data_IF_065878137710
#
_entry.id   IF_065878137710
#
_cell.length_a   1.000
_cell.length_b   1.000
_cell.length_c   1.000
_cell.angle_alpha   90.00
_cell.angle_beta   90.00
_cell.angle_gamma   90.00
#
_symmetry.space_group_name_H-M   'P 1'
#
loop_
_entity.id
_entity.type
_entity.pdbx_description
1 polymer ?
#
# COMPACT_ATOMS: atom_id res chain seq x y z
N UNK A 1 15.01 9.82 -34.92
CA UNK A 1 13.45 9.29 -34.42
C UNK A 1 13.47 8.62 -34.81
N UNK A 2 13.16 7.41 -33.33
CA UNK A 2 12.76 6.18 -33.50
C UNK A 2 11.96 5.38 -32.58
N UNK A 3 10.73 6.29 -32.66
CA UNK A 3 9.30 5.67 -31.96
C UNK A 3 8.99 4.26 -32.02
N UNK A 4 9.57 4.01 -31.15
CA UNK A 4 9.11 2.25 -30.70
C UNK A 4 7.61 2.20 -30.47
N UNK A 5 6.96 1.17 -31.51
CA UNK A 5 5.82 0.77 -31.31
C UNK A 5 6.01 -0.66 -30.43
N UNK A 6 5.74 -0.33 -28.79
CA UNK A 6 5.04 -1.54 -28.02
C UNK A 6 3.95 -1.75 -28.40
N UNK A 7 4.01 -3.12 -29.51
CA UNK A 7 3.38 -4.00 -29.85
C UNK A 7 2.58 -4.80 -28.42
N UNK A 8 1.49 -3.90 -27.49
CA UNK A 8 1.01 -4.90 -26.75
C UNK A 8 0.54 -6.19 -27.27
N UNK A 9 1.47 -7.62 -27.32
CA UNK A 9 0.85 -8.01 -27.29
C UNK A 9 -0.61 -9.16 -26.62
N UNK A 10 -1.65 -9.84 -27.10
CA UNK A 10 -3.44 -9.15 -26.64
C UNK A 10 -2.92 -10.50 -25.47
N UNK A 11 -3.46 -10.15 -24.59
CA UNK A 11 -3.58 -10.69 -22.76
C UNK A 11 -4.04 -11.77 -23.02
N UNK A 12 -4.02 -12.58 -23.74
CA UNK A 12 -4.22 -14.23 -24.13
C UNK A 12 -3.03 -14.80 -24.64
N UNK A 13 -1.87 -14.17 -25.22
CA UNK A 13 -0.76 -14.61 -24.89
C UNK A 13 0.01 -14.24 -24.03
N UNK A 14 0.11 -12.90 -23.52
CA UNK A 14 1.01 -13.27 -22.21
C UNK A 14 0.52 -14.01 -21.18
N UNK A 15 -0.53 -14.40 -21.28
CA UNK A 15 -1.11 -15.20 -20.01
C UNK A 15 -0.26 -16.57 -20.37
N UNK A 16 -0.66 -17.00 -21.60
CA UNK A 16 0.01 -18.31 -22.22
C UNK A 16 1.63 -18.62 -22.27
N UNK A 17 2.19 -17.01 -22.04
CA UNK A 17 3.72 -16.92 -22.16
C UNK A 17 4.13 -17.32 -20.43
N UNK A 18 3.57 -16.36 -19.59
CA UNK A 18 3.74 -16.41 -18.32
C UNK A 18 3.51 -17.78 -17.50
N UNK A 19 2.27 -18.54 -18.42
CA UNK A 19 2.05 -20.07 -17.44
C UNK A 19 3.02 -21.10 -18.02
N UNK A 20 3.50 -20.79 -19.37
CA UNK A 20 4.85 -21.59 -19.71
C UNK A 20 6.08 -21.56 -18.75
N UNK A 21 6.38 -19.87 -19.01
CA UNK A 21 7.68 -19.89 -17.64
C UNK A 21 7.16 -20.67 -16.67
N UNK A 22 6.20 -20.35 -15.95
CA UNK A 22 6.05 -20.48 -14.60
C UNK A 22 5.90 -22.60 -14.21
N UNK A 23 5.26 -23.31 -15.18
CA UNK A 23 5.54 -24.63 -15.61
C UNK A 23 7.47 -25.20 -15.74
N UNK A 24 7.94 -24.93 -16.69
CA UNK A 24 9.48 -24.56 -16.78
C UNK A 24 10.25 -24.29 -15.60
N UNK A 25 9.91 -23.09 -14.84
CA UNK A 25 10.49 -22.82 -13.42
C UNK A 25 10.32 -24.07 -12.72
N UNK A 26 8.92 -24.69 -12.41
CA UNK A 26 8.70 -25.81 -11.49
C UNK A 26 9.49 -26.87 -11.53
N UNK A 27 9.35 -27.47 -12.95
CA UNK A 27 10.05 -28.54 -13.24
C UNK A 27 11.78 -28.05 -13.39
N UNK A 28 12.28 -27.40 -13.70
CA UNK A 28 13.72 -27.33 -13.26
C UNK A 28 13.69 -27.15 -11.66
N UNK A 29 13.30 -26.56 -10.82
CA UNK A 29 13.68 -26.60 -9.28
C UNK A 29 13.36 -28.04 -8.68
N UNK A 30 12.19 -28.87 -9.65
CA UNK A 30 11.48 -29.98 -8.91
C UNK A 30 12.69 -31.42 -9.40
N UNK A 31 13.00 -30.86 -10.97
CA UNK A 31 13.70 -32.21 -11.68
C UNK A 31 12.90 -33.27 -10.96
N UNK A 32 12.24 -33.65 -11.86
CA UNK A 32 11.30 -34.91 -12.06
C UNK A 32 12.18 -36.02 -12.59
N UNK A 33 12.32 -37.21 -12.35
CA UNK A 33 13.33 -38.20 -12.88
C UNK A 33 12.37 -39.46 -13.78
N UNK A 34 11.23 -39.34 -13.25
CA UNK A 34 10.74 -40.74 -13.72
C UNK A 34 9.11 -39.78 -14.20
N UNK A 35 8.26 -40.93 -15.24
CA UNK A 35 6.94 -40.43 -15.83
C UNK A 35 6.01 -40.38 -14.28
N UNK A 36 5.77 -41.17 -13.21
CA UNK A 36 4.84 -40.70 -12.06
C UNK A 36 5.59 -38.87 -11.42
N UNK A 37 6.56 -39.01 -11.21
CA UNK A 37 7.11 -37.28 -10.77
C UNK A 37 6.79 -36.44 -12.08
N UNK A 38 6.66 -36.37 -13.47
CA UNK A 38 6.56 -35.50 -13.85
C UNK A 38 5.08 -35.18 -14.17
N UNK A 39 4.23 -36.21 -14.08
CA UNK A 39 2.95 -36.03 -13.87
C UNK A 39 2.25 -35.39 -12.47
N UNK A 40 2.75 -35.49 -11.59
CA UNK A 40 2.98 -34.81 -9.94
C UNK A 40 3.59 -33.67 -10.01
N UNK A 41 4.56 -33.19 -10.26
CA UNK A 41 5.04 -31.69 -11.00
C UNK A 41 4.36 -30.97 -11.79
N UNK A 42 3.91 -31.70 -12.85
CA UNK A 42 2.79 -30.64 -13.73
C UNK A 42 1.46 -30.20 -13.04
N UNK A 43 0.86 -31.25 -12.48
CA UNK A 43 0.19 -30.83 -11.53
C UNK A 43 -0.17 -30.32 -10.18
N UNK A 44 0.84 -30.66 -9.60
CA UNK A 44 1.48 -29.41 -8.45
C UNK A 44 1.78 -27.40 -9.70
N UNK A 45 2.37 -27.49 -10.57
CA UNK A 45 2.64 -26.53 -11.42
C UNK A 45 1.59 -26.11 -11.75
N UNK A 46 0.37 -26.57 -12.57
CA UNK A 46 -1.12 -26.24 -12.14
C UNK A 46 -1.66 -25.16 -11.17
N UNK A 47 -1.99 -26.34 -9.99
CA UNK A 47 -2.31 -25.80 -8.73
C UNK A 47 -1.74 -24.88 -8.21
N UNK A 48 -0.35 -24.29 -8.03
CA UNK A 48 0.17 -23.48 -7.84
C UNK A 48 0.03 -22.55 -8.96
N UNK A 49 0.03 -22.68 -10.05
CA UNK A 49 -0.56 -21.25 -11.13
C UNK A 49 -1.91 -20.80 -11.00
N UNK A 50 -2.83 -21.71 -10.58
CA UNK A 50 -4.32 -21.24 -10.18
C UNK A 50 -4.31 -20.38 -8.73
N UNK A 51 -3.58 -20.51 -7.47
CA UNK A 51 -3.24 -20.35 -6.73
C UNK A 51 -2.97 -18.65 -6.69
N UNK A 52 -1.72 -18.63 -7.59
CA UNK A 52 -1.09 -17.48 -8.22
C UNK A 52 -2.20 -16.33 -8.64
N UNK A 53 -3.06 -17.14 -9.66
CA UNK A 53 -4.08 -15.98 -10.09
C UNK A 53 -4.99 -15.73 -9.30
N UNK A 54 -5.66 -16.41 -8.50
CA UNK A 54 -6.65 -16.43 -7.66
C UNK A 54 -5.88 -15.14 -6.72
N UNK A 55 -4.71 -15.13 -6.19
CA UNK A 55 -4.16 -14.53 -5.25
C UNK A 55 -4.08 -12.92 -6.15
N UNK A 56 -3.28 -12.66 -7.13
CA UNK A 56 -3.77 -11.58 -7.98
C UNK A 56 -4.93 -10.96 -8.08
N UNK A 57 -5.79 -12.22 -8.41
CA UNK A 57 -7.07 -11.35 -8.82
C UNK A 57 -7.74 -10.36 -7.32
N UNK A 58 -7.85 -11.43 -6.05
CA UNK A 58 -7.64 -10.77 -5.05
C UNK A 58 -6.86 -9.54 -4.42
N UNK A 59 -5.60 -9.57 -4.84
CA UNK A 59 -5.15 -8.24 -4.69
C UNK A 59 -6.13 -7.13 -5.69
N UNK A 60 -5.86 -7.59 -6.67
CA UNK A 60 -6.65 -6.56 -7.65
C UNK A 60 -7.91 -5.92 -7.27
N UNK A 61 -8.75 -6.85 -6.70
CA UNK A 61 -10.06 -6.43 -6.17
C UNK A 61 -9.66 -5.38 -4.72
N UNK A 62 -9.10 -6.24 -4.28
CA UNK A 62 -8.76 -5.46 -2.88
C UNK A 62 -7.88 -3.65 -3.49
N UNK A 63 -7.34 -3.49 -4.10
CA UNK A 63 -6.92 -2.55 -4.78
C UNK A 63 -8.12 -1.87 -4.99
N UNK A 64 -9.22 -2.46 -6.30
CA UNK A 64 -10.60 -1.42 -6.56
C UNK A 64 -11.49 -1.30 -5.49
N UNK A 65 -11.50 -2.12 -4.47
CA UNK A 65 -12.26 -1.79 -3.57
C UNK A 65 -11.54 -0.61 -2.64
N UNK A 66 -10.53 -0.54 -2.42
CA UNK A 66 -9.64 0.28 -1.55
C UNK A 66 -9.73 1.88 -2.74
N UNK A 67 -10.05 1.83 -3.65
CA UNK A 67 -10.16 2.92 -4.55
C UNK A 67 -11.17 3.94 -4.29
N UNK A 68 -12.31 2.72 -4.37
CA UNK A 68 -13.84 3.66 -3.93
C UNK A 68 -14.07 4.55 -2.64
N UNK A 69 -12.51 4.33 -1.95
CA UNK A 69 -12.40 5.01 -0.25
C UNK A 69 -11.90 6.58 -1.04
N UNK A 70 -12.40 7.60 -0.47
CA UNK A 70 -12.29 9.15 -0.41
C UNK A 70 -11.83 9.14 0.60
N UNK A 71 -10.73 10.15 0.91
CA UNK A 71 -10.61 11.21 2.43
C UNK A 71 -11.68 11.00 2.78
N UNK A 72 -12.49 11.86 2.25
CA UNK A 72 -13.60 12.49 2.44
C UNK A 72 -14.38 11.32 3.28
N UNK A 73 -14.93 9.68 2.92
CA UNK A 73 -15.36 8.83 3.37
C UNK A 73 -14.97 9.10 5.00
N UNK A 74 -13.60 8.48 4.71
CA UNK A 74 -12.79 8.37 5.74
C UNK A 74 -12.85 9.25 7.06
N UNK A 75 -12.76 10.53 6.80
CA UNK A 75 -12.78 11.19 7.37
C UNK A 75 -14.01 11.03 8.45
N UNK A 76 -15.56 10.75 7.38
CA UNK A 76 -16.93 11.12 7.72
C UNK A 76 -16.90 9.65 8.97
N UNK A 77 -15.97 8.66 8.99
CA UNK A 77 -16.15 7.32 9.73
C UNK A 77 -15.45 7.57 10.85
N UNK A 78 -14.35 8.48 11.07
CA UNK A 78 -13.98 9.14 12.13
C UNK A 78 -14.57 9.70 12.67
N UNK A 79 -16.16 10.30 12.39
CA UNK A 79 -17.14 11.02 12.86
C UNK A 79 -16.11 12.39 13.00
N UNK A 80 -15.77 12.88 12.34
CA UNK A 80 -14.94 14.11 11.95
C UNK A 80 -16.28 15.59 11.73
N UNK A 81 -15.95 16.47 11.78
CA UNK A 81 -16.80 17.51 11.62
C UNK A 81 -16.64 17.87 10.05
N UNK A 82 -18.02 18.15 9.45
CA UNK A 82 -18.26 18.25 7.89
C UNK A 82 -17.08 19.24 7.16
N UNK A 83 -16.74 20.20 7.65
CA UNK A 83 -15.66 21.09 7.53
C UNK A 83 -13.93 20.01 7.10
N UNK A 84 -13.86 19.37 8.33
CA UNK A 84 -12.74 18.49 8.17
C UNK A 84 -13.07 17.21 6.90
N UNK A 85 -14.24 16.74 6.98
CA UNK A 85 -14.49 15.82 6.33
C UNK A 85 -14.46 16.41 4.47
N UNK A 86 -14.64 17.72 4.31
CA UNK A 86 -14.63 18.22 2.94
C UNK A 86 -13.34 18.53 2.73
N UNK A 87 -12.16 18.92 3.75
CA UNK A 87 -10.93 18.80 3.18
C UNK A 87 -10.07 17.96 3.59
N UNK A 88 -10.16 16.99 3.65
CA UNK A 88 -9.45 15.37 4.23
C UNK A 88 -8.59 15.26 2.67
N UNK A 89 -6.87 15.58 2.99
CA UNK A 89 -6.13 15.61 2.21
C UNK A 89 -6.17 14.09 1.52
N UNK A 90 -5.47 13.73 0.31
CA UNK A 90 -5.05 12.39 -0.24
C UNK A 90 -4.15 11.72 1.00
N UNK A 91 -3.22 12.51 1.35
CA UNK A 91 -2.56 11.65 1.68
C UNK A 91 -3.02 10.98 3.32
N UNK A 92 -3.87 11.45 3.67
CA UNK A 92 -4.89 10.60 4.80
C UNK A 92 -5.34 9.16 4.62
N UNK A 93 -5.70 8.51 3.59
CA UNK A 93 -5.73 7.55 3.03
C UNK A 93 -4.55 7.09 2.36
N UNK A 94 -3.59 7.67 2.45
CA UNK A 94 -2.48 6.90 1.68
C UNK A 94 -1.49 6.29 3.06
N UNK A 95 -1.76 4.74 2.94
CA UNK A 95 -0.66 3.90 4.32
C UNK A 95 0.33 4.18 4.37
N UNK A 96 1.15 4.17 2.98
CA UNK A 96 2.86 4.75 2.69
C UNK A 96 3.34 5.92 3.50
N UNK A 97 2.21 6.80 3.21
CA UNK A 97 2.40 8.86 3.99
C UNK A 97 2.92 8.27 5.04
N UNK A 98 4.21 9.06 5.92
CA UNK A 98 4.69 9.39 6.75
C UNK A 98 5.18 11.28 7.26
N UNK A 99 4.82 10.87 8.01
CA UNK A 99 4.53 12.36 8.68
C UNK A 99 5.40 12.68 9.95
N UNK A 100 6.37 13.07 10.32
CA UNK A 100 7.68 13.04 11.13
C UNK A 100 6.99 14.03 12.60
N UNK A 101 7.94 13.32 13.61
CA UNK A 101 7.45 13.97 14.88
C UNK A 101 7.41 15.07 14.77
N UNK A 102 8.66 15.86 13.99
CA UNK A 102 8.91 17.09 14.32
C UNK A 102 8.06 18.27 13.34
N UNK A 103 7.10 17.21 12.01
CA UNK A 103 6.09 18.24 11.73
C UNK A 103 5.28 17.98 12.40
N UNK A 104 4.75 17.31 13.24
CA UNK A 104 3.72 17.30 14.37
C UNK A 104 3.96 18.64 15.27
N UNK A 105 4.46 18.26 16.23
CA UNK A 105 4.98 19.14 17.08
C UNK A 105 4.59 21.15 16.73
N UNK A 106 5.45 21.17 15.31
CA UNK A 106 4.72 22.46 14.60
C UNK A 106 3.72 22.83 14.53
N UNK A 107 2.99 21.61 13.88
CA UNK A 107 1.55 21.75 13.43
C UNK A 107 0.92 21.93 14.56
N UNK A 108 0.96 20.88 16.05
CA UNK A 108 0.22 21.69 17.20
C UNK A 108 0.62 22.55 18.03
N UNK A 109 1.43 23.10 17.40
CA UNK A 109 2.12 24.56 17.89
C UNK A 109 1.45 25.81 17.28
N UNK A 110 1.00 25.70 16.22
CA UNK A 110 0.72 26.61 14.96
C UNK A 110 -0.96 26.67 15.08
N UNK A 111 -1.89 25.66 15.28
CA UNK A 111 -2.57 25.01 15.73
C UNK A 111 -3.11 25.83 16.95
N UNK A 112 -2.63 25.66 18.42
CA UNK A 112 -2.59 26.51 19.67
C UNK A 112 -2.29 27.81 19.10
N UNK A 113 -1.38 28.55 18.76
CA UNK A 113 -1.37 29.41 18.33
C UNK A 113 -2.42 30.08 17.10
N UNK A 114 -3.05 29.45 16.69
CA UNK A 114 -4.17 29.90 15.64
C UNK A 114 -6.03 30.44 16.81
N UNK A 115 -5.79 29.38 17.74
CA UNK A 115 -6.93 29.37 18.55
C UNK A 115 -6.95 30.34 19.53
N UNK A 116 -5.43 30.61 19.90
CA UNK A 116 -5.47 32.08 20.88
C UNK A 116 -5.49 33.03 19.97
N UNK A 117 -4.81 33.17 18.72
CA UNK A 117 -5.33 34.30 17.27
C UNK A 117 -6.70 34.73 17.96
N UNK A 118 -7.77 33.65 17.54
CA UNK A 118 -8.84 33.52 17.23
C UNK A 118 -10.04 33.91 19.10
N UNK A 119 -9.48 33.82 19.95
CA UNK A 119 -9.93 33.94 20.95
C UNK A 119 -9.64 35.83 21.13
N UNK A 120 -8.34 36.53 20.60
CA UNK A 120 -8.16 37.69 20.79
C UNK A 120 -8.27 38.73 19.63
N UNK A 121 -9.16 38.09 19.00
CA UNK A 121 -9.15 38.31 17.52
C UNK A 121 -10.12 39.81 17.48
N UNK A 122 -10.47 40.35 18.99
CA UNK A 122 -11.67 41.53 18.69
C UNK A 122 -10.37 42.86 18.87
N UNK A 123 -9.21 42.46 19.06
CA UNK A 123 -7.68 43.97 19.39
C UNK A 123 -6.51 43.80 18.80
N UNK A 124 -6.67 43.30 17.36
CA UNK A 124 -5.88 43.06 16.28
C UNK A 124 -5.64 43.99 15.29
N UNK A 125 -5.55 45.36 15.77
CA UNK A 125 -5.49 46.73 15.29
C UNK A 125 -3.91 46.89 14.60
N UNK A 126 -3.20 45.86 15.52
CA UNK A 126 -1.21 46.31 15.11
C UNK A 126 -0.67 44.28 14.72
N UNK A 127 -0.77 44.36 13.23
CA UNK A 127 -0.62 43.08 12.52
C UNK A 127 1.12 42.68 13.50
N UNK A 128 2.02 44.20 13.35
CA UNK A 128 3.59 43.83 13.73
C UNK A 128 3.30 42.98 15.25
N UNK A 129 2.37 43.23 16.07
CA UNK A 129 2.29 42.75 17.51
C UNK A 129 1.96 41.29 17.26
N UNK A 130 0.99 41.14 16.69
CA UNK A 130 0.19 39.49 16.41
C UNK A 130 1.45 38.61 15.30
N UNK A 131 2.02 38.97 14.19
CA UNK A 131 3.30 38.33 14.02
C UNK A 131 4.13 37.05 14.98
N UNK A 132 4.88 38.79 15.66
CA UNK A 132 5.64 38.17 17.00
C UNK A 132 5.04 37.18 18.19
N UNK A 133 3.61 37.45 18.13
CA UNK A 133 2.75 36.51 19.40
C UNK A 133 2.38 35.04 18.80
N UNK A 134 2.53 34.91 17.13
CA UNK A 134 2.09 33.28 16.83
C UNK A 134 3.21 33.54 15.66
N UNK A 135 4.56 33.34 16.04
CA UNK A 135 5.57 32.99 15.04
C UNK A 135 5.60 31.66 14.13
N UNK A 136 4.99 30.84 14.70
CA UNK A 136 5.10 29.28 14.14
C UNK A 136 3.38 29.12 13.08
N UNK A 137 2.45 29.67 13.62
CA UNK A 137 1.30 29.50 13.21
C UNK A 137 1.51 30.59 11.73
N UNK A 138 2.24 31.82 11.95
CA UNK A 138 2.68 32.02 10.58
C UNK A 138 3.83 32.15 9.55
N UNK A 139 4.54 31.36 10.17
CA UNK A 139 5.73 30.92 9.48
C UNK A 139 5.26 29.35 8.94
N UNK A 140 4.29 28.79 9.14
CA UNK A 140 3.60 27.65 8.48
C UNK A 140 2.68 28.03 6.83
N UNK A 141 1.80 29.50 7.99
CA UNK A 141 0.86 29.93 6.41
C UNK A 141 2.62 30.66 5.54
N UNK A 142 3.42 31.26 5.90
CA UNK A 142 4.32 31.37 4.59
C UNK A 142 4.43 30.24 3.51
N UNK A 143 4.93 28.88 4.78
CA UNK A 143 5.22 27.84 3.52
C UNK A 143 4.42 27.07 3.03
N UNK A 144 2.89 27.46 3.63
CA UNK A 144 2.04 26.94 3.08
C UNK A 144 1.57 28.18 1.82
N UNK A 145 1.60 29.06 1.78
CA UNK A 145 1.53 29.98 0.16
C UNK A 145 2.07 29.78 -0.30
N UNK A 146 3.88 29.72 0.09
CA UNK A 146 5.11 29.14 -1.20
C UNK A 146 4.80 27.77 -1.66
N UNK A 147 4.24 27.10 -1.41
CA UNK A 147 4.07 25.81 -1.90
C UNK A 147 2.70 26.15 -2.87
N UNK A 148 2.18 26.92 -2.75
CA UNK A 148 0.39 26.77 -3.57
C UNK A 148 0.62 27.79 -4.49
N UNK A 149 2.08 28.71 -4.65
CA UNK A 149 2.06 29.59 -6.05
C UNK A 149 3.86 30.35 -5.84
N UNK A 150 4.68 29.49 -6.30
CA UNK A 150 6.09 30.03 -6.39
C UNK A 150 5.59 31.11 -7.39
N UNK A 151 5.08 31.28 -7.61
CA UNK A 151 5.11 32.74 -8.45
C UNK A 151 4.46 33.87 -7.77
N UNK A 152 3.90 33.93 -6.54
CA UNK A 152 3.42 34.74 -5.64
C UNK A 152 4.53 35.08 -4.44
N UNK A 153 5.32 35.68 -4.22
CA UNK A 153 6.16 35.49 -3.39
C UNK A 153 5.49 36.76 -2.18
N UNK A 154 4.20 36.63 -1.61
CA UNK A 154 4.04 37.41 -1.25
C UNK A 154 3.95 37.08 0.12
N UNK A 155 4.92 36.04 0.37
CA UNK A 155 5.81 36.07 1.76
C UNK A 155 7.47 35.60 1.83
N UNK A 156 7.60 36.45 0.87
CA UNK A 156 9.27 35.95 0.88
C UNK A 156 10.14 36.66 2.20
N UNK A 157 10.25 35.29 3.03
CA UNK A 157 11.45 35.53 4.17
C UNK A 157 11.47 36.70 4.63
N UNK A 158 10.72 37.49 4.80
CA UNK A 158 10.48 38.79 5.66
C UNK A 158 9.35 39.26 5.94
N UNK A 159 9.09 39.36 7.30
CA UNK A 159 7.78 39.81 7.75
C UNK A 159 7.34 41.15 7.72
N UNK A 160 8.22 41.81 6.94
CA UNK A 160 7.22 43.05 6.66
C UNK A 160 6.51 42.78 5.39
N UNK A 161 6.40 41.88 4.35
CA UNK A 161 5.74 41.55 3.27
C UNK A 161 4.44 41.28 4.33
N UNK A 162 4.49 40.63 5.16
CA UNK A 162 3.26 39.64 5.43
C UNK A 162 2.90 41.23 6.29
N UNK A 163 3.33 42.12 6.88
CA UNK A 163 2.74 42.94 7.17
C UNK A 163 1.88 44.21 6.58
N UNK A 164 2.24 44.20 5.30
CA UNK A 164 1.85 45.10 4.03
C UNK A 164 0.69 44.13 3.64
N UNK A 165 0.83 42.98 3.52
CA UNK A 165 -0.35 42.16 2.92
C UNK A 165 -1.37 41.87 3.59
N UNK A 166 -1.41 41.98 5.42
CA UNK A 166 -2.44 42.26 6.04
C UNK A 166 -2.94 43.79 6.44
N UNK A 167 -2.14 44.66 6.02
CA UNK A 167 -2.69 46.13 5.88
C UNK A 167 -3.32 46.25 4.66
N UNK A 168 -2.81 45.76 3.65
CA UNK A 168 -4.37 45.94 2.58
C UNK A 168 -5.16 45.42 2.60
N UNK A 169 -4.86 44.06 2.82
CA UNK A 169 -6.32 42.60 2.71
C UNK A 169 -6.55 41.41 4.04
N UNK A 170 -6.43 42.31 5.20
CA UNK A 170 -6.79 41.38 6.31
C UNK A 170 -7.41 39.83 6.21
N UNK A 171 -9.07 40.19 5.16
CA UNK A 171 -10.07 39.34 5.25
C UNK A 171 -9.02 37.81 4.31
N UNK A 172 -8.81 38.51 3.54
CA UNK A 172 -7.68 37.41 2.18
C UNK A 172 -6.75 36.58 3.55
N UNK A 173 -5.77 37.22 4.58
CA UNK A 173 -5.15 36.48 5.26
C UNK A 173 -5.95 35.84 6.05
N UNK A 174 -6.96 36.32 7.09
CA UNK A 174 -8.16 35.04 7.72
C UNK A 174 -8.47 34.02 7.07
N UNK A 175 -9.08 34.51 5.99
CA UNK A 175 -9.62 33.28 4.93
C UNK A 175 -8.31 32.07 4.34
N UNK A 176 -7.16 32.31 4.73
CA UNK A 176 -5.99 31.75 4.34
C UNK A 176 -5.55 31.09 5.27
N UNK A 177 -5.93 31.51 6.73
CA UNK A 177 -5.45 31.04 8.40
C UNK A 177 -6.76 29.72 8.36
N UNK A 178 -7.99 30.19 8.07
CA UNK A 178 -8.64 29.00 8.09
C UNK A 178 -8.57 27.77 6.87
N UNK A 179 -8.03 28.04 6.01
CA UNK A 179 -7.57 26.78 5.23
C UNK A 179 -6.17 26.26 5.78
N UNK A 180 -5.26 26.91 6.33
CA UNK A 180 -4.27 26.22 6.62
C UNK A 180 -4.73 25.71 7.99
N UNK A 181 -5.77 25.96 8.82
CA UNK A 181 -6.11 25.41 10.07
C UNK A 181 -6.09 23.31 9.54
N UNK A 182 -7.14 23.60 8.67
CA UNK A 182 -7.68 22.18 8.14
C UNK A 182 -6.57 21.33 7.98
N UNK A 183 -5.32 21.96 7.11
CA UNK A 183 -4.04 21.17 7.48
C UNK A 183 -3.32 21.00 8.37
N UNK A 184 -3.39 21.59 8.56
CA UNK A 184 -2.26 21.78 10.06
C UNK A 184 -3.05 21.11 11.13
N UNK A 185 -4.38 20.57 11.28
CA UNK A 185 -5.06 19.58 11.83
C UNK A 185 -4.92 18.63 11.43
N UNK A 186 -5.00 17.71 10.39
CA UNK A 186 -4.65 16.76 9.79
C UNK A 186 -3.16 16.14 10.04
N UNK A 187 -2.39 17.14 9.99
CA UNK A 187 -1.16 16.82 10.14
C UNK A 187 -0.74 16.54 11.79
N UNK A 188 -1.62 17.00 12.81
CA UNK A 188 -1.34 16.83 14.28
C UNK A 188 -1.39 15.66 14.54
N UNK A 189 -2.67 15.48 14.30
CA UNK A 189 -3.56 14.45 14.52
C UNK A 189 -3.07 12.88 13.55
N UNK A 190 -2.46 13.26 12.74
CA UNK A 190 -2.67 11.88 11.47
C UNK A 190 -1.80 10.65 12.89
N UNK A 191 -1.34 10.47 13.99
CA UNK A 191 -0.44 9.54 14.33
C UNK A 191 -2.04 8.63 14.68
N UNK A 192 -2.74 9.52 15.23
CA UNK A 192 -3.83 9.29 16.34
C UNK A 192 -4.92 8.41 15.29
N UNK A 193 -4.86 9.25 14.17
CA UNK A 193 -5.84 8.79 13.05
C UNK A 193 -5.59 7.57 12.31
N UNK A 194 -3.75 7.25 12.28
CA UNK A 194 -3.11 6.02 11.46
C UNK A 194 -3.76 4.97 11.89
N UNK A 195 -3.96 4.17 13.14
CA UNK A 195 -4.30 3.72 13.18
C UNK A 195 -5.86 3.07 12.76
N UNK A 196 -6.70 4.25 13.20
CA UNK A 196 -7.85 4.42 13.14
C UNK A 196 -8.55 4.05 11.41
N UNK A 197 -7.58 4.88 10.76
CA UNK A 197 -7.79 5.01 9.24
C UNK A 197 -7.50 3.37 8.83
N UNK A 198 -6.54 2.69 9.44
CA UNK A 198 -6.32 1.28 8.97
C UNK A 198 -7.27 0.36 9.11
N UNK A 199 -7.99 0.04 10.63
CA UNK A 199 -8.78 -0.35 10.93
C UNK A 199 -10.14 -0.20 10.34
N UNK A 200 -10.79 1.00 9.38
CA UNK A 200 -11.74 1.55 8.43
C UNK A 200 -11.37 0.62 7.49
N UNK A 201 -10.35 1.09 6.68
CA UNK A 201 -9.95 1.08 5.28
C UNK A 201 -10.08 -0.96 5.34
N UNK A 202 -9.70 -1.48 6.62
CA UNK A 202 -9.81 -3.45 6.82
C UNK A 202 -11.45 -3.62 6.46
N UNK A 203 -11.99 -2.82 7.58
CA UNK A 203 -13.58 -3.10 8.06
C UNK A 203 -14.23 -2.88 6.62
N UNK A 204 -14.01 -1.56 5.99
CA UNK A 204 -14.75 -1.27 4.44
C UNK A 204 -14.49 -2.44 3.68
N UNK A 205 -12.98 -2.92 3.73
CA UNK A 205 -13.31 -4.30 2.59
C UNK A 205 -13.45 -5.29 2.92
N UNK A 206 -13.18 -5.79 4.36
CA UNK A 206 -14.31 -6.91 4.22
C UNK A 206 -15.51 -6.83 4.18
N UNK A 207 -16.45 -5.71 4.42
CA UNK A 207 -17.96 -5.21 4.31
C UNK A 207 -18.35 -5.47 2.80
N UNK A 208 -17.69 -4.72 1.74
CA UNK A 208 -17.63 -4.98 0.80
C UNK A 208 -16.85 -6.36 -0.19
N UNK A 209 -16.47 -6.83 0.16
CA UNK A 209 -15.71 -8.53 0.11
C UNK A 209 -16.82 -8.98 0.35
N UNK A 210 -17.67 -8.79 1.70
CA UNK A 210 -18.60 -9.86 2.13
C UNK A 210 -20.01 -9.97 0.51
N UNK A 211 -20.35 -8.91 0.58
CA UNK A 211 -21.46 -8.37 -0.45
C UNK A 211 -20.72 -8.82 -1.70
N UNK A 212 -19.87 -9.34 -2.12
CA UNK A 212 -19.06 -9.41 -3.37
C UNK A 212 -19.02 -10.92 -3.05
N UNK A 213 -19.01 -11.82 -1.77
CA UNK A 213 -18.85 -13.12 -1.97
C UNK A 213 -20.05 -13.62 -1.51
N UNK A 214 -21.48 -13.06 -1.29
CA UNK A 214 -22.72 -13.55 -1.42
C UNK A 214 -23.09 -13.54 -2.83
N UNK A 215 -22.46 -12.92 -3.94
CA UNK A 215 -22.30 -13.01 -5.27
C UNK A 215 -21.74 -14.09 -6.15
N UNK A 216 -20.06 -14.28 -5.46
CA UNK A 216 -19.45 -15.22 -5.77
C UNK A 216 -19.48 -16.21 -4.99
N UNK A 217 -19.71 -17.64 -4.84
CA UNK A 217 -19.95 -18.72 -3.93
C UNK A 217 -18.62 -19.52 -4.06
N UNK A 218 -17.23 -18.70 -4.22
CA UNK A 218 -15.75 -19.33 -4.60
C UNK A 218 -14.64 -19.29 -3.82
N UNK A 219 -15.00 -18.59 -2.22
CA UNK A 219 -13.71 -18.55 -1.23
C UNK A 219 -13.51 -20.25 -0.60
N UNK A 220 -14.14 -21.38 -0.73
CA UNK A 220 -13.88 -22.34 -0.61
C UNK A 220 -12.75 -22.83 -1.36
N UNK A 221 -12.44 -22.54 -2.82
CA UNK A 221 -11.61 -23.13 -4.01
C UNK A 221 -10.09 -22.40 -3.53
N UNK A 222 -9.37 -21.75 -2.73
CA UNK A 222 -8.42 -21.32 -2.59
C UNK A 222 -7.79 -21.40 -1.24
N UNK A 223 -8.42 -22.36 -0.46
CA UNK A 223 -8.09 -23.15 0.43
C UNK A 223 -7.93 -24.88 0.18
N UNK A 224 -8.87 -25.30 -0.71
CA UNK A 224 -8.97 -26.27 -1.21
C UNK A 224 -7.86 -26.68 -1.87
N UNK A 225 -7.26 -25.52 -3.31
CA UNK A 225 -5.97 -25.91 -4.32
C UNK A 225 -4.99 -25.41 -3.34
N UNK A 226 -5.23 -25.05 -2.15
CA UNK A 226 -3.19 -24.84 -1.49
C UNK A 226 -3.50 -26.31 -0.68
N UNK A 227 -4.63 -26.89 -0.19
CA UNK A 227 -3.68 -27.95 0.35
C UNK A 227 -3.62 -29.15 -0.37
N UNK A 228 -4.64 -28.75 -1.73
CA UNK A 228 -4.06 -29.64 -2.66
C UNK A 228 -2.54 -29.78 -3.52
N UNK A 229 -2.15 -28.62 -3.35
CA UNK A 229 -0.82 -28.59 -3.99
C UNK A 229 0.31 -28.96 -2.97
N UNK A 230 -0.06 -28.68 -1.61
CA UNK A 230 0.81 -28.92 -0.50
C UNK A 230 0.92 -30.85 -0.28
N UNK A 231 -0.28 -31.25 -0.68
CA UNK A 231 -0.39 -32.71 -1.26
C UNK A 231 0.00 -33.54 -2.03
N UNK A 232 0.45 -32.53 -3.37
CA UNK A 232 0.88 -32.94 -4.41
C UNK A 232 2.53 -33.32 -4.12
N UNK A 233 3.00 -32.38 -3.04
CA UNK A 233 4.45 -31.95 -3.25
C UNK A 233 4.73 -32.91 -1.60
N UNK A 234 4.23 -33.00 -1.22
CA UNK A 234 4.38 -33.90 0.12
C UNK A 234 4.24 -35.35 -0.47
N UNK A 235 3.45 -35.59 -1.88
CA UNK A 235 3.19 -36.76 -2.38
C UNK A 235 4.52 -37.60 -3.22
N UNK A 236 5.64 -36.21 -3.89
CA UNK A 236 6.40 -36.47 -4.26
C UNK A 236 7.60 -36.60 -3.55
N UNK A 237 7.75 -35.95 -2.60
CA UNK A 237 8.54 -36.18 -1.11
C UNK A 237 9.21 -37.08 -1.02
N UNK A 238 7.57 -38.38 -0.45
CA UNK A 238 7.47 -39.08 -0.10
C UNK A 238 7.86 -40.75 -1.35
N UNK A 239 7.57 -40.38 -2.56
CA UNK A 239 7.65 -41.09 -3.31
C UNK A 239 9.44 -41.18 -3.33
N UNK A 240 9.86 -39.79 -3.35
CA UNK A 240 11.89 -40.42 -3.63
C UNK A 240 12.07 -40.54 -2.55
N UNK A 241 11.63 -40.85 -0.55
CA UNK A 241 11.72 -40.83 -0.13
C UNK A 241 12.01 -42.59 -0.56
N UNK A 242 11.23 -42.91 -0.54
CA UNK A 242 10.83 -44.35 -0.59
C UNK A 242 11.68 -45.43 -1.90
N UNK A 243 11.50 -44.34 -3.01
CA UNK A 243 12.52 -44.84 -4.45
C UNK A 243 14.11 -45.31 -3.65
N UNK A 244 14.37 -43.62 -2.51
CA UNK A 244 16.05 -43.67 -1.74
C UNK A 244 16.06 -45.71 -1.33
N UNK A 245 15.14 -45.59 -0.41
CA UNK A 245 15.27 -46.53 0.99
C UNK A 245 15.28 -47.57 -0.34
N UNK A 246 14.48 -47.97 -1.08
CA UNK A 246 14.57 -49.21 -2.31
C UNK A 246 16.27 -49.37 -2.83
N UNK A 247 16.67 -48.48 -3.43
CA UNK A 247 18.06 -48.24 -3.36
C UNK A 247 18.72 -48.56 -2.33
N UNK A 248 19.05 -47.66 -1.46
CA UNK A 248 19.59 -48.08 -0.37
C UNK A 248 19.72 -49.83 0.01
N UNK A 249 18.49 -50.38 -0.07
CA UNK A 249 18.40 -52.29 0.19
C UNK A 249 18.58 -52.98 -0.62
N UNK A 250 18.93 -52.66 -2.07
CA UNK A 250 19.60 -53.27 -3.15
C UNK A 250 21.21 -53.65 -2.88
N UNK A 251 20.98 -55.09 -2.47
CA UNK A 251 22.40 -55.33 -2.47
C UNK A 251 23.35 -54.67 -3.59
N UNK A 252 24.29 -54.44 -3.59
CA UNK A 252 25.02 -54.10 -4.66
C UNK A 252 25.64 -55.02 -5.34
N UNK A 253 25.19 -55.26 -6.47
CA UNK A 253 26.06 -56.53 -7.43
C UNK A 253 26.83 -55.55 -8.07
N UNK A 254 27.69 -56.46 -8.51
CA UNK A 254 28.94 -55.42 -9.16
C UNK A 254 28.55 -55.41 -10.66
N UNK A 255 27.47 -54.93 -11.33
CA UNK A 255 27.06 -54.59 -12.95
C UNK A 255 27.73 -53.44 -13.53
N UNK A 256 27.87 -53.04 -14.01
CA UNK A 256 28.17 -51.37 -15.26
C UNK A 256 26.83 -51.31 -15.32
N UNK A 257 26.09 -50.72 -14.29
CA UNK A 257 24.78 -49.67 -15.29
C UNK A 257 24.86 -48.20 -14.26
N UNK A 258 25.10 -47.28 -14.85
CA UNK A 258 25.24 -46.19 -14.00
C UNK A 258 24.07 -45.55 -13.79
N UNK A 259 23.48 -46.43 -12.53
CA UNK A 259 22.20 -45.84 -11.58
C UNK A 259 22.21 -44.55 -11.04
N UNK A 260 22.27 -43.42 -11.50
CA UNK A 260 23.06 -42.09 -10.86
C UNK A 260 21.41 -42.00 -9.81
N UNK A 261 22.27 -41.90 -8.32
CA UNK A 261 21.31 -41.54 -7.55
C UNK A 261 20.65 -40.34 -7.67
N UNK A 262 19.46 -40.12 -7.01
CA UNK A 262 18.37 -39.16 -6.63
C UNK A 262 19.19 -37.85 -6.32
N UNK A 263 19.60 -36.72 -7.11
CA UNK A 263 19.98 -35.56 -6.39
C UNK A 263 19.41 -34.94 -5.36
N UNK A 264 20.58 -34.74 -4.48
CA UNK A 264 19.84 -34.29 -2.99
C UNK A 264 19.57 -32.63 -3.58
N UNK A 265 18.19 -32.48 -2.93
CA UNK A 265 17.18 -30.85 -3.05
C UNK A 265 18.23 -30.32 -2.07
N UNK A 266 18.99 -29.43 -2.09
CA UNK A 266 19.70 -28.81 -0.85
C UNK A 266 18.41 -27.58 -0.82
N UNK A 267 17.73 -27.01 -0.01
CA UNK A 267 16.84 -26.30 0.31
C UNK A 267 18.19 -25.03 1.29
N UNK A 268 18.26 -24.06 0.34
CA UNK A 268 19.17 -23.18 0.55
C UNK A 268 17.75 -22.17 0.98
N UNK A 269 18.04 -22.01 2.44
CA UNK A 269 17.15 -21.47 2.90
C UNK A 269 17.72 -19.93 3.57
N UNK A 270 17.01 -19.27 2.92
CA UNK A 270 17.25 -17.75 3.28
C UNK A 270 15.54 -16.90 3.06
#
# INVERSE_FOLDING_TARGET
>A
MLSGLWITAPRSVMVRMQYKTHISEIHKALVPDNYVEHQIVEEYANSTWRLQRQEKRSAYQRERILEELTPSMIAQMLGLEERYCKAAPDYFINPKHKISQAQQILALSALDEYHRLLQNAKGIANFNLVWRQFPDLFNALAKWVEMQDATRPLFSSTGKDLDLAWQQNPQEILKSLEKLELILYFIANFMEFKPQIRTLMESWYFAQRAELLRLERDDGGLIAERKHANALLDKLMQLRKSQFLLWAATPKEPSMHSFRPPKEIGFQGE
#
